data_IF_110538330919
#
_entry.id   IF_110538330919
#
_cell.length_a   1.000
_cell.length_b   1.000
_cell.length_c   1.000
_cell.angle_alpha   90.00
_cell.angle_beta   90.00
_cell.angle_gamma   90.00
#
_symmetry.space_group_name_H-M   'P 1'
#
loop_
_entity.id
_entity.type
_entity.pdbx_description
1 polymer ?
#
# COMPACT_ATOMS: atom_id res chain seq x y z
N UNK A 1 1.22 -4.31 20.54
CA UNK A 1 -0.28 -2.99 20.14
C UNK A 1 0.33 -2.88 18.56
N UNK A 2 -1.00 -2.89 17.74
CA UNK A 2 -1.01 -2.83 16.28
C UNK A 2 -0.56 -1.94 16.18
N UNK A 3 0.48 -1.19 16.12
CA UNK A 3 0.47 0.05 15.41
C UNK A 3 0.38 0.59 13.52
N UNK A 4 -1.10 0.37 13.61
CA UNK A 4 -1.35 1.11 12.33
C UNK A 4 -1.15 2.78 11.80
N UNK A 5 -0.46 2.66 10.70
CA UNK A 5 0.30 4.04 10.13
C UNK A 5 -0.68 4.41 9.05
N UNK A 6 -1.04 5.86 8.78
CA UNK A 6 -1.40 5.86 7.33
C UNK A 6 -0.06 5.77 6.21
N UNK A 7 -0.53 5.15 5.91
CA UNK A 7 0.57 4.69 4.22
C UNK A 7 -0.15 5.08 3.06
N UNK A 8 0.23 5.60 1.80
CA UNK A 8 0.62 6.12 0.49
C UNK A 8 0.57 5.06 0.00
N UNK A 9 -0.48 4.10 -0.41
CA UNK A 9 -0.27 2.95 -1.62
C UNK A 9 -0.39 3.58 -2.31
N UNK A 10 0.02 2.55 -4.03
CA UNK A 10 -0.10 3.00 -5.35
C UNK A 10 -0.38 1.25 -5.86
N UNK A 11 -1.91 1.11 -6.63
CA UNK A 11 -1.51 -0.20 -7.54
C UNK A 11 -0.95 -0.47 -8.56
N UNK A 12 0.02 -1.73 -8.66
CA UNK A 12 0.72 -1.97 -10.43
C UNK A 12 0.05 -2.99 -10.85
N UNK A 13 0.14 -3.56 -11.83
CA UNK A 13 -0.02 -4.40 -12.79
C UNK A 13 1.41 -5.36 -12.39
N UNK A 14 0.83 -6.45 -11.88
CA UNK A 14 2.68 -7.65 -12.13
C UNK A 14 2.44 -7.99 -13.51
N UNK A 15 3.39 -7.55 -13.67
CA UNK A 15 3.43 -8.41 -15.56
C UNK A 15 3.99 -10.31 -15.39
N UNK A 16 3.23 -10.56 -15.16
CA UNK A 16 4.39 -12.13 -15.22
C UNK A 16 3.52 -13.06 -14.07
N UNK A 17 2.69 -12.81 -13.41
CA UNK A 17 2.07 -13.73 -12.28
C UNK A 17 0.89 -14.82 -12.32
N UNK A 18 1.45 -15.99 -12.91
CA UNK A 18 0.11 -16.57 -13.38
C UNK A 18 -1.12 -17.29 -12.08
N UNK A 19 -1.51 -16.14 -11.62
CA UNK A 19 -2.84 -16.14 -10.71
C UNK A 19 -3.51 -14.83 -11.03
N UNK A 20 -4.61 -14.90 -11.04
CA UNK A 20 -5.80 -14.49 -12.06
C UNK A 20 -6.39 -13.24 -10.91
N UNK A 21 -5.57 -12.86 -10.49
CA UNK A 21 -5.68 -11.59 -8.88
C UNK A 21 -4.18 -10.46 -9.89
N UNK A 22 -3.83 -10.38 -11.12
CA UNK A 22 -2.73 -9.52 -11.43
C UNK A 22 -2.44 -8.00 -11.12
N UNK A 23 -3.15 -7.73 -10.03
CA UNK A 23 -3.54 -6.45 -9.00
C UNK A 23 -2.80 -6.61 -7.95
N UNK A 24 -1.43 -5.74 -7.67
CA UNK A 24 -0.56 -5.68 -6.51
C UNK A 24 -0.46 -4.17 -6.25
N UNK A 25 -0.33 -4.23 -5.13
CA UNK A 25 -0.16 -2.89 -4.27
C UNK A 25 0.95 -2.51 -3.74
N UNK A 26 1.77 -1.14 -3.59
CA UNK A 26 3.41 -1.08 -3.48
C UNK A 26 3.37 0.37 -2.45
N UNK A 27 3.58 0.35 -1.86
CA UNK A 27 3.96 2.02 -0.80
C UNK A 27 4.41 3.10 -2.19
N UNK A 28 4.36 4.36 -1.72
CA UNK A 28 4.74 5.18 -2.74
C UNK A 28 6.06 5.59 -2.33
N UNK A 29 7.22 5.50 -2.91
CA UNK A 29 8.66 6.09 -2.38
C UNK A 29 8.80 7.22 -1.67
N UNK A 30 9.75 7.63 -0.01
CA UNK A 30 9.53 8.54 0.77
C UNK A 30 9.09 8.46 1.66
N UNK A 31 7.82 7.51 1.88
CA UNK A 31 7.48 7.13 3.40
C UNK A 31 8.23 6.21 4.44
N UNK A 32 9.52 6.43 3.83
CA UNK A 32 10.37 5.05 5.10
C UNK A 32 10.11 4.42 5.15
N UNK A 33 9.65 3.65 3.94
CA UNK A 33 8.96 2.29 3.54
C UNK A 33 10.21 1.94 1.96
N UNK A 34 10.08 0.53 1.82
CA UNK A 34 10.73 -0.01 0.72
C UNK A 34 9.58 -0.04 -0.27
N UNK A 35 9.64 0.23 -1.71
CA UNK A 35 8.99 0.13 -2.79
C UNK A 35 8.61 -1.27 -3.01
N UNK A 36 9.70 -1.93 -2.96
CA UNK A 36 9.44 -3.21 -3.27
C UNK A 36 8.91 -4.15 -2.21
N UNK A 37 8.60 -3.43 -0.90
CA UNK A 37 8.00 -4.23 -0.12
C UNK A 37 5.86 -4.07 -0.58
N UNK A 38 6.09 -5.54 -0.36
CA UNK A 38 4.36 -5.75 -0.67
C UNK A 38 3.39 -5.71 0.41
N UNK A 39 2.10 -4.79 0.03
CA UNK A 39 1.26 -4.61 0.89
C UNK A 39 0.05 -5.34 0.46
N UNK A 40 -0.31 -5.99 1.53
CA UNK A 40 -1.17 -7.32 1.66
C UNK A 40 -2.49 -6.00 1.73
N UNK A 41 -3.30 -6.17 0.89
CA UNK A 41 -4.65 -5.24 1.14
C UNK A 41 -5.83 -6.00 0.31
N UNK A 42 -7.32 -5.64 0.66
CA UNK A 42 -8.08 -6.38 0.40
C UNK A 42 -7.99 -6.57 -1.83
N UNK A 43 -8.76 -7.59 -2.01
CA UNK A 43 -9.17 -7.81 -3.42
C UNK A 43 -9.65 -6.94 -4.30
N UNK A 44 -10.67 -6.56 -3.21
CA UNK A 44 -12.00 -5.80 -3.52
C UNK A 44 -11.63 -4.10 -3.73
N UNK A 45 -10.78 -3.93 -3.39
CA UNK A 45 -10.44 -2.56 -3.01
C UNK A 45 -9.46 -2.41 -4.64
N UNK A 46 -8.73 -3.78 -4.74
CA UNK A 46 -7.48 -3.60 -6.08
C UNK A 46 -8.36 -3.80 -7.34
N UNK A 47 -9.52 -4.53 -7.13
CA UNK A 47 -9.89 -4.67 -8.63
C UNK A 47 -10.99 -3.55 -8.65
N UNK A 48 -11.57 -2.97 -7.85
CA UNK A 48 -12.46 -1.70 -7.99
C UNK A 48 -11.80 -0.57 -8.32
N UNK A 49 -10.72 -0.48 -8.69
CA UNK A 49 -10.32 1.04 -9.29
C UNK A 49 -8.82 0.60 -10.04
N UNK A 50 -8.78 1.26 -11.29
CA UNK A 50 -7.66 1.09 -11.79
C UNK A 50 -5.94 1.27 -11.23
N UNK A 51 -5.57 0.32 -12.23
CA UNK A 51 -4.02 0.49 -11.81
C UNK A 51 -3.46 1.66 -12.03
N UNK A 52 -2.40 1.91 -11.20
CA UNK A 52 -1.91 3.39 -10.76
C UNK A 52 -2.74 4.19 -10.29
N UNK A 53 -4.00 4.05 -9.54
CA UNK A 53 -4.60 4.70 -8.84
C UNK A 53 -4.16 4.91 -6.77
N UNK A 54 -3.62 6.10 -6.48
CA UNK A 54 -2.80 5.98 -5.18
C UNK A 54 -4.13 6.52 -4.14
N UNK A 55 -3.87 5.13 -2.88
CA UNK A 55 -4.79 5.49 -2.05
C UNK A 55 -3.95 5.59 -0.95
N UNK A 56 -4.46 6.18 0.33
CA UNK A 56 -4.50 6.35 1.45
C UNK A 56 -5.09 5.34 2.23
N UNK A 57 -4.31 4.22 2.94
CA UNK A 57 -4.62 3.58 3.88
C UNK A 57 -4.12 2.75 4.83
N UNK A 58 -4.73 2.63 5.95
CA UNK A 58 -3.96 2.36 7.44
C UNK A 58 -3.58 0.79 7.89
N UNK A 59 -2.71 0.91 7.57
CA UNK A 59 -1.48 -0.58 7.46
C UNK A 59 -0.30 -0.35 8.53
N UNK A 60 -0.44 -1.67 9.34
CA UNK A 60 0.54 -1.97 10.19
C UNK A 60 2.06 -2.35 9.32
N UNK A 61 3.40 -1.96 9.76
CA UNK A 61 4.60 -3.01 9.47
C UNK A 61 4.40 -4.20 10.06
N UNK A 62 4.25 -5.40 9.70
CA UNK A 62 4.34 -6.86 9.69
C UNK A 62 5.49 -7.14 9.36
N UNK A 63 6.78 -8.20 10.04
CA UNK A 63 7.72 -8.96 9.72
C UNK A 63 7.10 -10.45 9.94
N UNK A 64 7.05 -11.91 9.29
CA UNK A 64 7.26 -13.02 9.34
C UNK A 64 8.56 -13.21 10.19
N UNK A 65 8.12 -13.60 11.20
CA UNK A 65 9.49 -14.58 11.87
C UNK A 65 10.37 -14.66 10.93
N UNK A 66 11.57 -14.77 10.05
CA UNK A 66 12.59 -15.12 9.67
C UNK A 66 12.36 -14.14 7.91
N UNK A 67 11.22 -13.76 8.06
CA UNK A 67 10.65 -13.45 6.52
C UNK A 67 11.31 -11.60 6.46
N UNK A 68 10.48 -11.17 5.03
CA UNK A 68 10.61 -9.71 4.92
C UNK A 68 9.76 -8.59 5.66
N UNK A 69 9.80 -7.55 6.21
CA UNK A 69 9.04 -6.91 6.53
C UNK A 69 8.10 -6.68 5.32
N UNK A 70 6.46 -6.48 5.57
CA UNK A 70 5.63 -6.39 4.73
C UNK A 70 4.43 -5.46 5.33
N UNK A 71 3.94 -4.91 4.59
CA UNK A 71 2.72 -3.85 4.98
C UNK A 71 1.21 -5.11 4.67
N UNK A 72 0.80 -4.94 6.38
CA UNK A 72 -0.71 -5.64 6.56
C UNK A 72 -1.81 -4.49 6.53
N UNK A 73 -2.65 -4.30 5.62
CA UNK A 73 -3.70 -3.92 6.03
C UNK A 73 -5.11 -4.71 5.87
N UNK A 74 -5.85 -4.21 6.85
CA UNK A 74 -7.08 -5.24 7.35
C UNK A 74 -8.19 -4.64 5.77
N UNK A 75 -9.04 -5.43 5.76
CA UNK A 75 -9.48 -5.74 4.78
C UNK A 75 -10.83 -4.87 4.39
N UNK A 76 -11.01 -4.46 6.20
CA UNK A 76 -12.45 -3.86 6.40
C UNK A 76 -11.88 -2.15 7.16
N UNK A 77 -10.99 -1.99 6.48
CA UNK A 77 -10.31 -0.69 7.03
C UNK A 77 -10.88 0.62 6.42
N UNK A 78 -11.01 1.79 6.84
CA UNK A 78 -11.25 2.93 5.68
C UNK A 78 -10.02 3.03 4.98
N UNK A 79 -10.00 3.24 3.84
CA UNK A 79 -9.13 3.91 2.23
C UNK A 79 -9.51 4.88 1.61
N UNK A 80 -8.97 5.96 1.50
CA UNK A 80 -9.28 6.66 0.61
C UNK A 80 -8.26 6.96 -0.62
N UNK A 81 -9.42 7.26 -1.44
CA UNK A 81 -8.63 7.88 -3.21
C UNK A 81 -7.90 8.61 -2.65
N UNK A 82 -6.80 8.96 -3.37
CA UNK A 82 -5.86 10.25 -3.00
C UNK A 82 -5.39 10.73 -4.36
N UNK A 83 -5.01 11.88 -4.98
CA UNK A 83 -3.78 12.56 -6.16
C UNK A 83 -2.56 12.08 -5.89
N UNK A 84 -1.93 12.09 -6.79
CA UNK A 84 -0.22 12.45 -6.65
C UNK A 84 0.01 13.86 -5.38
N UNK A 85 -1.06 14.69 -5.66
CA UNK A 85 -0.53 15.83 -5.08
C UNK A 85 -0.21 15.99 -3.77
N UNK A 86 -1.75 15.23 -3.26
CA UNK A 86 -2.10 14.44 -1.87
C UNK A 86 -0.80 13.62 -1.15
N UNK A 87 -0.61 12.71 -1.93
CA UNK A 87 0.54 11.91 -1.70
C UNK A 87 1.68 12.57 -1.32
N UNK A 88 1.87 13.26 -2.60
CA UNK A 88 3.83 13.95 -2.45
C UNK A 88 3.36 14.75 -1.23
N UNK A 89 2.22 15.18 -0.72
CA UNK A 89 2.02 16.31 0.31
C UNK A 89 2.53 15.32 2.00
N UNK A 90 1.76 14.16 2.29
CA UNK A 90 1.86 13.49 2.86
C UNK A 90 3.36 13.02 3.21
N UNK A 91 3.85 12.18 2.22
CA UNK A 91 5.29 12.38 2.28
C UNK A 91 6.17 13.37 2.54
N UNK A 92 5.70 14.36 2.37
CA UNK A 92 6.72 15.61 2.76
C UNK A 92 6.41 16.29 4.19
N UNK A 93 5.07 15.87 4.58
CA UNK A 93 4.69 15.89 6.09
C UNK A 93 4.94 15.20 7.02
N UNK A 94 5.25 13.87 6.62
CA UNK A 94 6.37 12.91 7.14
C UNK A 94 7.70 12.99 7.66
N UNK A 95 8.08 14.20 7.06
CA UNK A 95 9.76 14.45 7.17
C UNK A 95 9.78 15.87 8.01
N UNK A 96 9.26 15.46 8.86
CA UNK A 96 9.65 16.87 10.25
C UNK A 96 10.36 15.95 11.45
#
# INVERSE_FOLDING_TARGET
>A
MSNYRTVAIETYSGRGTTSSEGVRARPLPGQNLDTSMNVECSSKMRKGYPVGTKFLIQAKVTCKEGGTPFLYSHYNQPYKVINAEEADTLIRGLGV
#
